data_IF_476102269149
#
_entry.id   IF_476102269149
#
_cell.length_a   1.000
_cell.length_b   1.000
_cell.length_c   1.000
_cell.angle_alpha   90.00
_cell.angle_beta   90.00
_cell.angle_gamma   90.00
#
_symmetry.space_group_name_H-M   'P 1'
#
loop_
_entity.id
_entity.type
_entity.pdbx_description
1 polymer ?
#
# COMPACT_ATOMS: atom_id res chain seq x y z
N UNK A 1 59.59 -6.42 -34.74
CA UNK A 1 59.38 -5.75 -33.66
C UNK A 1 58.09 -4.87 -34.27
N UNK A 2 57.18 -5.33 -34.43
CA UNK A 2 55.54 -4.94 -34.59
C UNK A 2 54.30 -4.86 -33.22
N UNK A 3 54.60 -3.71 -32.90
CA UNK A 3 53.67 -3.48 -31.78
C UNK A 3 52.19 -3.53 -32.01
N UNK A 4 51.92 -4.78 -31.06
CA UNK A 4 50.55 -4.33 -31.39
C UNK A 4 49.49 -3.60 -30.84
N UNK A 5 49.16 -2.76 -31.14
CA UNK A 5 48.41 -1.73 -30.07
C UNK A 5 47.00 -2.32 -30.09
N UNK A 6 46.84 -2.79 -28.99
CA UNK A 6 45.39 -2.90 -28.52
C UNK A 6 44.00 -1.72 -28.40
N UNK A 7 43.54 -2.10 -29.35
CA UNK A 7 41.80 -1.08 -29.52
C UNK A 7 41.35 -1.40 -28.05
N UNK A 8 41.66 -0.19 -27.11
CA UNK A 8 40.64 -0.41 -25.83
C UNK A 8 39.32 -0.02 -26.85
N UNK A 9 38.55 -0.97 -27.02
CA UNK A 9 36.98 -0.57 -27.07
C UNK A 9 36.30 0.00 -25.97
N UNK A 10 36.38 1.42 -25.97
CA UNK A 10 35.36 2.09 -24.98
C UNK A 10 34.38 1.84 -24.69
N UNK A 11 33.88 0.73 -23.80
CA UNK A 11 32.55 -0.08 -23.80
C UNK A 11 31.69 0.96 -23.17
N UNK A 12 30.98 1.50 -24.12
CA UNK A 12 29.67 2.35 -23.61
C UNK A 12 28.87 1.40 -22.84
N UNK A 13 29.14 1.25 -21.71
CA UNK A 13 28.48 0.47 -20.34
C UNK A 13 27.00 1.86 -20.05
N UNK A 14 26.23 1.43 -20.39
CA UNK A 14 24.98 1.65 -20.35
C UNK A 14 24.87 1.65 -18.37
N UNK A 15 24.86 2.95 -17.86
CA UNK A 15 24.87 2.81 -15.99
C UNK A 15 23.69 1.61 -15.55
N UNK A 16 22.45 2.23 -16.54
CA UNK A 16 21.54 0.83 -16.10
C UNK A 16 19.78 1.19 -16.45
N UNK A 17 19.25 0.30 -16.08
CA UNK A 17 17.49 0.21 -15.92
C UNK A 17 16.98 0.21 -15.31
N UNK A 18 15.21 0.61 -15.11
CA UNK A 18 14.92 0.38 -13.68
C UNK A 18 13.20 -0.41 -14.02
N UNK A 19 12.98 -1.25 -14.18
CA UNK A 19 11.47 -1.57 -14.01
C UNK A 19 10.57 -0.69 -12.86
N UNK A 20 9.51 -0.46 -13.65
CA UNK A 20 8.60 0.52 -13.23
C UNK A 20 7.44 -0.39 -13.41
N UNK A 21 6.49 -1.07 -11.61
CA UNK A 21 5.39 -1.69 -12.30
C UNK A 21 3.94 -0.58 -12.32
N UNK A 22 3.34 -0.53 -13.59
CA UNK A 22 2.38 0.33 -12.71
C UNK A 22 0.98 -0.46 -13.44
N UNK A 23 0.27 -0.49 -12.68
CA UNK A 23 -1.08 -0.94 -13.05
C UNK A 23 -1.71 0.29 -14.23
N UNK A 24 -2.38 -0.25 -15.49
CA UNK A 24 -3.36 0.55 -16.42
C UNK A 24 -4.53 0.79 -15.38
N UNK A 25 -5.08 1.93 -14.88
CA UNK A 25 -5.88 3.04 -14.42
C UNK A 25 -6.78 3.20 -15.20
N UNK A 26 -7.91 3.13 -14.61
CA UNK A 26 -9.14 3.27 -15.42
C UNK A 26 -9.19 5.09 -15.74
N UNK A 27 -8.11 5.52 -15.09
CA UNK A 27 -8.13 7.07 -15.12
C UNK A 27 -6.79 7.57 -15.81
N UNK A 28 -6.04 7.32 -15.90
CA UNK A 28 -4.93 7.40 -17.05
C UNK A 28 -4.66 6.71 -17.53
N UNK A 29 -4.10 7.11 -18.71
CA UNK A 29 -3.91 6.34 -20.39
C UNK A 29 -2.11 6.88 -20.65
N UNK A 30 -1.82 6.36 -20.47
CA UNK A 30 -0.22 6.23 -20.54
C UNK A 30 -0.05 6.35 -22.18
N UNK A 31 0.59 7.09 -22.75
CA UNK A 31 0.71 6.69 -24.17
C UNK A 31 2.60 7.36 -24.15
N UNK A 32 3.02 6.65 -25.54
CA UNK A 32 4.46 6.70 -25.64
C UNK A 32 4.28 7.72 -26.92
N UNK A 33 4.71 8.98 -26.27
CA UNK A 33 4.56 10.36 -27.55
C UNK A 33 6.27 10.55 -27.47
N UNK A 34 6.89 9.94 -28.66
CA UNK A 34 8.12 10.06 -29.07
C UNK A 34 8.98 9.28 -28.00
N UNK A 35 10.02 9.69 -27.14
CA UNK A 35 10.95 9.59 -26.14
C UNK A 35 10.37 9.83 -24.56
N UNK A 36 9.57 10.35 -24.62
CA UNK A 36 8.58 10.47 -23.21
C UNK A 36 7.49 9.76 -22.91
N UNK A 37 7.41 9.32 -22.28
CA UNK A 37 6.19 8.67 -21.54
C UNK A 37 5.11 9.96 -21.30
N UNK A 38 4.37 10.05 -21.90
CA UNK A 38 2.68 10.92 -21.72
C UNK A 38 1.92 10.23 -20.79
N UNK A 39 1.63 10.50 -19.57
CA UNK A 39 0.53 10.11 -18.90
C UNK A 39 -0.70 10.79 -19.04
N UNK A 40 -1.38 10.37 -19.87
CA UNK A 40 -2.53 11.85 -19.84
C UNK A 40 -3.77 11.35 -19.03
N UNK A 41 -4.79 12.23 -18.57
CA UNK A 41 -6.23 11.82 -18.03
C UNK A 41 -6.59 11.11 -19.18
N UNK A 42 -7.65 9.72 -19.10
CA UNK A 42 -8.80 8.97 -20.17
C UNK A 42 -9.87 10.67 -19.71
N UNK A 43 -9.69 11.31 -20.60
CA UNK A 43 -10.82 12.61 -20.76
C UNK A 43 -12.48 11.50 -20.20
N UNK A 44 -12.49 10.28 -20.58
CA UNK A 44 -13.99 9.89 -20.49
C UNK A 44 -14.66 9.70 -19.17
N UNK A 45 -13.09 9.72 -18.12
CA UNK A 45 -13.37 9.42 -16.48
C UNK A 45 -13.79 10.45 -16.44
N UNK A 46 -14.03 11.87 -16.60
CA UNK A 46 -13.62 13.14 -15.93
C UNK A 46 -15.20 13.55 -15.58
N UNK A 47 -16.04 12.85 -15.96
CA UNK A 47 -17.56 13.36 -15.96
C UNK A 47 -18.23 13.26 -15.23
N UNK A 48 -18.19 13.14 -13.73
CA UNK A 48 -18.72 12.88 -12.57
C UNK A 48 -18.50 13.31 -11.33
N UNK A 49 -17.32 14.10 -11.11
CA UNK A 49 -16.98 14.39 -9.59
C UNK A 49 -16.24 15.45 -9.41
N UNK A 50 -15.38 16.19 -10.41
CA UNK A 50 -14.56 17.60 -10.61
C UNK A 50 -15.20 18.97 -9.69
N UNK A 51 -16.28 19.09 -10.14
CA UNK A 51 -16.63 20.28 -10.37
C UNK A 51 -17.03 20.78 -8.83
N UNK A 52 -17.15 20.12 -7.83
CA UNK A 52 -17.89 20.06 -6.22
C UNK A 52 -16.43 20.43 -5.26
N UNK A 53 -15.55 20.19 -5.80
CA UNK A 53 -14.10 20.76 -4.77
C UNK A 53 -13.49 21.99 -4.86
N UNK A 54 -13.78 22.42 -5.78
CA UNK A 54 -12.61 23.99 -6.31
C UNK A 54 -13.27 24.44 -5.42
N UNK A 55 -14.22 25.41 -4.86
CA UNK A 55 -14.81 26.16 -4.76
C UNK A 55 -15.05 26.30 -2.75
N UNK A 56 -14.93 25.56 -2.33
CA UNK A 56 -14.78 25.29 -1.00
C UNK A 56 -13.29 25.71 0.10
N UNK A 57 -12.49 25.99 -0.78
CA UNK A 57 -10.66 26.26 -0.20
C UNK A 57 -10.54 27.83 0.41
N UNK A 58 -11.37 28.67 0.68
CA UNK A 58 -11.43 30.22 0.61
C UNK A 58 -12.05 30.44 2.15
N UNK A 59 -11.49 30.06 3.20
CA UNK A 59 -11.40 30.21 4.62
C UNK A 59 -12.26 29.44 5.49
N UNK A 60 -11.40 28.71 6.66
CA UNK A 60 -12.07 28.45 8.04
C UNK A 60 -12.16 29.42 8.68
N UNK A 61 -13.21 29.74 9.46
CA UNK A 61 -13.71 30.64 10.64
C UNK A 61 -13.06 29.51 11.30
N UNK A 62 -12.39 30.42 13.07
CA UNK A 62 -12.42 30.36 13.92
C UNK A 62 -13.68 29.48 15.00
N UNK A 63 -13.15 28.30 15.45
CA UNK A 63 -13.86 28.02 17.49
C UNK A 63 -13.09 26.18 17.43
N UNK A 64 -12.45 26.71 19.11
CA UNK A 64 -12.56 25.80 20.01
C UNK A 64 -11.58 24.56 19.92
N UNK A 65 -9.96 24.83 21.31
CA UNK A 65 -9.46 23.80 21.57
C UNK A 65 -8.25 23.94 22.53
N UNK A 66 -9.06 24.02 23.30
CA UNK A 66 -8.31 24.92 24.80
C UNK A 66 -7.35 23.68 25.50
N UNK A 67 -8.04 22.35 25.79
CA UNK A 67 -7.04 21.19 26.57
C UNK A 67 -5.72 21.10 25.91
N UNK A 68 -5.12 21.31 24.59
CA UNK A 68 -4.34 20.71 24.10
C UNK A 68 -3.22 21.71 24.17
N UNK A 69 -3.12 22.82 24.62
CA UNK A 69 -2.61 24.06 24.42
C UNK A 69 -1.08 23.63 25.43
N UNK A 70 -1.49 23.53 26.59
CA UNK A 70 -0.50 23.41 28.08
C UNK A 70 0.28 22.34 27.87
N UNK A 71 0.16 21.10 27.08
CA UNK A 71 1.38 20.01 27.28
C UNK A 71 2.41 20.57 25.42
N UNK A 72 1.72 21.52 24.77
CA UNK A 72 2.08 21.38 23.61
C UNK A 72 3.07 22.66 23.48
N UNK A 73 2.94 23.90 24.28
CA UNK A 73 3.64 24.71 24.91
C UNK A 73 4.89 24.73 25.35
N UNK A 74 4.75 23.56 26.23
CA UNK A 74 6.32 23.43 26.83
C UNK A 74 6.87 22.13 26.19
N UNK A 75 6.18 21.29 25.66
CA UNK A 75 7.10 20.43 24.23
C UNK A 75 7.58 21.44 23.50
N UNK A 76 7.07 22.57 22.53
CA UNK A 76 7.88 23.59 22.04
C UNK A 76 8.99 24.48 22.47
N UNK A 77 8.54 25.18 23.73
CA UNK A 77 9.66 25.73 24.03
C UNK A 77 10.45 24.96 24.65
N UNK A 78 11.10 23.45 24.67
CA UNK A 78 11.91 22.70 24.86
C UNK A 78 12.64 22.24 23.49
N UNK A 79 12.11 21.94 22.60
CA UNK A 79 12.55 21.94 21.00
C UNK A 79 12.74 23.13 20.64
N UNK A 80 12.69 24.20 20.14
CA UNK A 80 13.13 25.26 20.13
C UNK A 80 14.77 25.36 20.36
N UNK A 81 14.76 24.97 21.31
CA UNK A 81 15.93 25.51 22.39
C UNK A 81 17.01 24.51 21.58
N UNK A 82 16.99 23.39 21.37
CA UNK A 82 17.72 22.34 20.76
C UNK A 82 18.16 22.63 19.25
N UNK A 83 16.21 22.92 18.45
CA UNK A 83 17.09 23.29 16.59
C UNK A 83 18.04 24.16 16.42
N UNK A 84 17.96 25.41 17.82
CA UNK A 84 19.20 26.47 17.59
C UNK A 84 20.01 26.04 17.77
N UNK A 85 20.82 25.09 18.42
CA UNK A 85 22.09 24.47 18.57
C UNK A 85 22.53 23.39 17.12
N UNK A 86 21.69 22.79 16.48
CA UNK A 86 21.96 21.75 15.52
C UNK A 86 21.88 22.86 14.50
N UNK A 87 21.16 24.04 13.73
CA UNK A 87 21.71 24.91 12.84
C UNK A 87 22.63 25.55 12.80
N UNK A 88 24.05 25.50 13.93
CA UNK A 88 24.83 26.55 13.42
C UNK A 88 26.39 25.37 12.96
N UNK A 89 26.01 24.67 12.76
CA UNK A 89 26.90 23.09 12.06
C UNK A 89 26.92 22.89 10.50
N UNK A 90 25.85 22.86 10.07
CA UNK A 90 25.83 22.69 8.22
C UNK A 90 26.06 23.92 7.85
N UNK A 91 27.01 24.25 7.24
CA UNK A 91 27.71 25.25 6.66
C UNK A 91 29.04 25.09 6.40
N UNK A 92 29.35 24.01 5.50
CA UNK A 92 30.21 23.50 4.29
C UNK A 92 30.35 22.48 4.17
N UNK A 93 29.72 22.43 2.70
CA UNK A 93 30.66 21.76 1.71
C UNK A 93 29.12 21.97 0.39
N UNK A 94 29.65 22.10 -0.80
CA UNK A 94 29.08 22.65 -1.48
C UNK A 94 29.48 21.09 -2.66
N UNK A 95 28.13 21.14 -3.94
CA UNK A 95 28.95 19.88 -4.79
C UNK A 95 29.58 20.22 -5.87
N UNK A 96 30.10 19.96 -6.50
CA UNK A 96 31.29 19.43 -7.65
C UNK A 96 30.54 19.30 -8.92
N UNK A 97 29.72 20.08 -9.66
CA UNK A 97 29.64 19.37 -11.24
C UNK A 97 30.91 19.11 -11.71
N UNK A 98 30.63 17.83 -12.36
CA UNK A 98 31.56 17.71 -13.53
C UNK A 98 30.74 17.10 -14.73
N UNK A 99 29.78 17.39 -15.46
CA UNK A 99 28.86 16.53 -16.70
C UNK A 99 29.55 15.85 -17.83
N UNK A 100 30.15 14.93 -18.19
CA UNK A 100 30.00 14.36 -19.71
C UNK A 100 28.75 13.64 -20.03
N UNK A 101 28.74 14.30 -20.84
CA UNK A 101 27.16 13.92 -21.70
C UNK A 101 28.14 13.25 -23.14
N UNK A 102 27.63 11.46 -22.89
CA UNK A 102 27.51 10.93 -24.40
C UNK A 102 26.42 10.43 -24.90
N UNK A 103 26.16 10.67 -25.96
CA UNK A 103 25.31 11.06 -26.74
C UNK A 103 25.01 9.41 -26.91
N UNK A 104 24.28 8.59 -27.20
CA UNK A 104 24.09 7.34 -27.66
C UNK A 104 23.54 7.83 -29.17
N UNK A 105 23.74 6.72 -29.95
CA UNK A 105 23.38 6.73 -31.59
C UNK A 105 21.93 5.59 -31.35
N UNK A 106 21.34 6.43 -32.09
CA UNK A 106 19.74 5.96 -32.51
C UNK A 106 19.59 4.58 -32.92
N UNK A 107 20.57 3.82 -33.12
CA UNK A 107 21.31 2.51 -33.50
C UNK A 107 21.56 1.68 -32.68
N UNK A 108 22.45 1.58 -31.56
CA UNK A 108 22.84 1.09 -30.73
C UNK A 108 21.24 1.00 -29.39
N UNK A 109 20.81 2.05 -29.55
CA UNK A 109 19.39 1.82 -28.99
C UNK A 109 18.83 1.10 -29.24
N UNK A 110 18.35 1.42 -31.10
CA UNK A 110 17.33 -0.06 -31.15
C UNK A 110 18.04 -1.46 -31.42
N UNK A 111 19.49 -1.40 -31.40
CA UNK A 111 19.85 -2.80 -31.07
C UNK A 111 19.28 -4.00 -29.81
N UNK A 112 19.64 -2.98 -28.60
CA UNK A 112 19.17 -3.16 -27.51
C UNK A 112 17.61 -3.52 -27.04
N UNK A 113 17.07 -2.58 -27.64
CA UNK A 113 15.40 -2.87 -27.55
C UNK A 113 15.48 -3.94 -28.21
N UNK A 114 15.93 -4.41 -30.02
CA UNK A 114 15.32 -5.40 -30.46
C UNK A 114 15.72 -6.60 -29.86
N UNK A 115 16.86 -6.82 -29.09
CA UNK A 115 17.06 -8.01 -28.39
C UNK A 115 16.28 -8.18 -26.79
N UNK A 116 15.27 -7.41 -26.33
CA UNK A 116 14.67 -7.35 -25.07
C UNK A 116 13.33 -7.98 -25.90
N UNK A 117 13.00 -6.86 -26.60
CA UNK A 117 11.63 -7.24 -27.31
C UNK A 117 11.73 -8.52 -27.98
N UNK A 118 12.78 -9.38 -29.01
CA UNK A 118 12.94 -10.74 -29.33
C UNK A 118 12.48 -11.53 -28.13
N UNK A 119 13.27 -11.83 -27.20
CA UNK A 119 13.32 -12.58 -26.02
C UNK A 119 11.85 -12.47 -25.08
N UNK A 120 10.98 -10.94 -25.18
CA UNK A 120 9.59 -10.71 -24.91
C UNK A 120 8.79 -11.34 -25.87
N UNK A 121 9.18 -11.53 -27.04
CA UNK A 121 7.95 -12.12 -27.89
C UNK A 121 8.88 -13.43 -28.18
N UNK A 122 9.19 -14.23 -28.39
CA UNK A 122 9.56 -15.64 -28.70
C UNK A 122 9.28 -15.91 -26.91
N UNK A 123 8.26 -15.40 -25.80
CA UNK A 123 7.70 -16.00 -25.02
C UNK A 123 6.06 -15.58 -25.50
N UNK A 124 6.48 -16.69 -26.40
CA UNK A 124 4.99 -16.57 -27.63
C UNK A 124 3.63 -16.88 -26.40
N UNK A 125 2.79 -15.84 -25.87
CA UNK A 125 1.70 -15.33 -25.98
C UNK A 125 1.72 -14.11 -24.90
N UNK A 126 1.41 -12.76 -25.93
CA UNK A 126 1.60 -11.77 -25.01
C UNK A 126 0.76 -11.37 -23.80
N UNK A 127 1.21 -11.74 -23.29
CA UNK A 127 0.44 -11.26 -21.58
C UNK A 127 1.19 -9.80 -20.83
N UNK A 128 2.16 -9.66 -21.34
CA UNK A 128 2.91 -8.31 -21.17
C UNK A 128 3.06 -6.84 -21.79
N UNK A 129 2.48 -6.31 -21.26
CA UNK A 129 2.66 -4.98 -21.95
C UNK A 129 3.80 -3.77 -21.28
N UNK A 130 4.40 -3.17 -22.23
CA UNK A 130 5.93 -2.39 -21.81
C UNK A 130 5.84 -1.35 -22.73
N UNK A 131 6.43 -0.06 -21.62
CA UNK A 131 7.27 0.99 -22.58
C UNK A 131 8.25 1.50 -21.99
N UNK A 132 9.06 2.01 -22.74
CA UNK A 132 10.33 2.19 -22.56
C UNK A 132 10.28 3.77 -22.31
N UNK A 133 10.70 4.42 -21.56
CA UNK A 133 11.01 5.91 -21.25
C UNK A 133 12.25 6.35 -21.02
N UNK A 134 13.13 7.40 -21.23
CA UNK A 134 14.12 7.71 -20.66
C UNK A 134 13.88 8.90 -19.68
N UNK A 135 14.70 9.09 -18.92
CA UNK A 135 14.67 10.38 -17.36
C UNK A 135 14.97 12.08 -18.11
N UNK A 136 14.29 12.82 -18.02
CA UNK A 136 15.10 13.92 -18.34
C UNK A 136 16.12 14.60 -17.15
N UNK A 137 16.00 14.09 -15.83
CA UNK A 137 17.70 14.30 -15.02
C UNK A 137 18.40 13.50 -14.94
N UNK A 138 18.01 12.40 -15.33
CA UNK A 138 19.45 11.34 -15.55
C UNK A 138 18.71 10.72 -16.79
N UNK A 139 19.82 11.02 -17.65
CA UNK A 139 19.42 10.80 -19.03
C UNK A 139 20.39 9.33 -19.69
N UNK A 140 20.97 8.72 -18.96
CA UNK A 140 21.59 7.36 -18.35
C UNK A 140 20.78 6.31 -18.06
N UNK A 141 19.60 7.09 -17.34
CA UNK A 141 18.65 6.14 -17.06
C UNK A 141 17.20 5.87 -17.66
N UNK A 142 17.21 4.15 -17.66
CA UNK A 142 16.20 4.06 -18.79
C UNK A 142 15.26 3.35 -18.23
N UNK A 143 14.11 3.92 -18.28
CA UNK A 143 12.98 3.30 -17.51
C UNK A 143 11.73 2.39 -17.83
N UNK A 144 11.52 1.41 -17.62
CA UNK A 144 10.48 0.15 -18.42
C UNK A 144 9.49 -0.15 -17.83
N UNK A 145 8.42 0.65 -17.93
CA UNK A 145 6.69 0.63 -17.63
C UNK A 145 6.28 -0.96 -18.40
N UNK A 146 6.17 -1.88 -17.34
CA UNK A 146 5.64 -2.87 -17.48
C UNK A 146 3.92 -3.18 -16.89
N UNK A 147 3.12 -3.90 -17.36
CA UNK A 147 1.67 -4.03 -17.01
C UNK A 147 1.33 -5.25 -17.83
N UNK A 148 -0.01 -5.79 -17.00
CA UNK A 148 -0.48 -6.83 -18.40
C UNK A 148 -2.17 -6.48 -18.27
N UNK A 149 -2.84 -6.87 -19.14
CA UNK A 149 -4.13 -7.19 -19.28
C UNK A 149 -4.96 -7.43 -17.95
N UNK A 150 -6.19 -7.15 -17.25
CA UNK A 150 -7.08 -7.49 -16.59
C UNK A 150 -7.56 -9.47 -16.56
N UNK A 151 -7.54 -9.14 -17.20
CA UNK A 151 -8.48 -10.97 -17.70
C UNK A 151 -7.48 -11.89 -17.67
N UNK A 152 -5.77 -11.61 -17.74
CA UNK A 152 -4.56 -12.49 -18.03
C UNK A 152 -4.00 -12.13 -16.60
N UNK A 153 -3.93 -11.24 -16.10
CA UNK A 153 -3.62 -11.30 -14.57
C UNK A 153 -4.80 -11.76 -13.41
N UNK A 154 -6.16 -11.67 -14.03
CA UNK A 154 -7.24 -12.66 -13.44
C UNK A 154 -7.08 -13.96 -13.77
N UNK A 155 -6.90 -14.53 -15.14
CA UNK A 155 -6.35 -16.00 -15.21
C UNK A 155 -5.11 -16.58 -14.80
N UNK A 156 -3.87 -15.82 -14.09
CA UNK A 156 -2.94 -16.06 -13.61
C UNK A 156 -3.69 -16.13 -12.17
N UNK A 157 -3.87 -15.25 -11.59
CA UNK A 157 -4.42 -15.31 -10.01
C UNK A 157 -5.06 -16.52 -9.61
N UNK A 158 -6.10 -17.03 -10.66
CA UNK A 158 -7.01 -17.94 -10.40
C UNK A 158 -6.09 -19.30 -10.44
N UNK A 159 -5.52 -19.59 -11.28
CA UNK A 159 -4.31 -20.65 -11.64
C UNK A 159 -3.38 -20.64 -10.45
N UNK A 160 -3.04 -19.92 -9.58
CA UNK A 160 -2.38 -19.80 -8.42
C UNK A 160 -3.42 -19.70 -7.12
N UNK A 161 -4.81 -19.86 -7.21
CA UNK A 161 -5.70 -20.06 -5.97
C UNK A 161 -5.74 -18.90 -5.42
N UNK A 162 -5.52 -17.47 -5.53
CA UNK A 162 -5.31 -16.47 -4.74
C UNK A 162 -6.31 -16.45 -4.20
N UNK A 163 -5.95 -16.21 -2.82
CA UNK A 163 -7.15 -16.08 -2.13
C UNK A 163 -8.00 -14.91 -2.01
N UNK A 164 -9.07 -14.61 -1.81
CA UNK A 164 -9.76 -13.15 -2.08
C UNK A 164 -10.80 -13.28 -0.85
N UNK A 165 -11.07 -11.61 -0.72
CA UNK A 165 -12.42 -11.76 0.47
C UNK A 165 -13.51 -11.88 -0.65
N UNK A 166 -14.11 -12.54 -0.29
CA UNK A 166 -16.01 -12.68 -0.52
C UNK A 166 -16.53 -11.21 -0.12
N UNK A 167 -17.39 -10.94 -1.20
CA UNK A 167 -18.64 -10.12 -0.44
C UNK A 167 -19.94 -10.78 -0.08
N UNK A 168 -20.45 -10.45 1.11
CA UNK A 168 -20.78 -12.15 1.77
C UNK A 168 -22.35 -11.34 1.29
N UNK A 169 -22.87 -10.15 1.43
CA UNK A 169 -24.23 -10.26 0.29
C UNK A 169 -24.64 -11.55 -0.93
N UNK A 170 -24.06 -11.00 -1.58
CA UNK A 170 -23.99 -11.63 -3.17
C UNK A 170 -22.99 -13.10 -2.97
N UNK A 171 -22.43 -13.42 -1.80
CA UNK A 171 -22.01 -14.92 -1.99
C UNK A 171 -23.11 -15.27 -1.14
N UNK A 172 -23.48 -15.21 -0.31
CA UNK A 172 -25.40 -15.22 0.44
C UNK A 172 -26.13 -16.18 -1.01
N UNK A 173 -26.62 -14.75 -2.24
CA UNK A 173 -27.19 -14.74 -3.17
C UNK A 173 -27.03 -15.71 -4.11
N UNK A 174 -25.67 -15.89 -4.49
CA UNK A 174 -25.18 -17.16 -5.36
C UNK A 174 -24.83 -18.78 -4.90
N UNK A 175 -24.86 -18.35 -3.45
CA UNK A 175 -25.11 -19.61 -2.90
C UNK A 175 -26.09 -20.49 -2.51
N UNK A 176 -27.47 -19.44 -2.53
CA UNK A 176 -28.81 -19.93 -2.30
C UNK A 176 -28.91 -20.72 -4.05
N UNK A 177 -28.88 -20.30 -4.97
CA UNK A 177 -28.92 -21.04 -5.94
C UNK A 177 -28.24 -21.80 -6.78
N UNK A 178 -27.30 -22.33 -5.62
CA UNK A 178 -27.03 -23.95 -5.73
C UNK A 178 -27.82 -24.81 -5.37
N UNK A 179 -29.36 -25.16 -4.56
CA UNK A 179 -29.60 -25.26 -3.51
C UNK A 179 -29.44 -26.67 -2.19
N UNK A 180 -28.01 -26.48 -2.54
CA UNK A 180 -27.13 -27.87 -1.32
C UNK A 180 -26.17 -27.36 -0.57
N UNK A 181 -26.39 -25.78 -0.86
CA UNK A 181 -25.16 -24.84 -0.01
C UNK A 181 -26.19 -23.77 1.65
N UNK A 182 -26.33 -25.20 2.17
CA UNK A 182 -26.99 -24.67 3.23
C UNK A 182 -26.99 -23.74 4.18
N UNK A 183 -25.37 -23.21 4.50
CA UNK A 183 -24.81 -22.46 5.12
C UNK A 183 -25.66 -20.91 4.33
N UNK A 184 -25.87 -20.69 3.38
CA UNK A 184 -26.36 -19.43 2.51
C UNK A 184 -28.08 -19.72 2.97
N UNK A 185 -28.64 -20.50 3.05
CA UNK A 185 -29.88 -20.74 2.83
C UNK A 185 -30.21 -20.77 4.68
N UNK A 186 -29.49 -20.91 5.08
CA UNK A 186 -29.65 -20.94 6.53
C UNK A 186 -29.35 -19.19 7.34
N UNK A 187 -28.82 -18.36 6.47
CA UNK A 187 -27.95 -16.76 7.15
C UNK A 187 -29.32 -15.68 6.40
N UNK A 188 -29.67 -14.50 7.33
CA UNK A 188 -30.40 -13.96 6.92
C UNK A 188 -29.77 -12.78 6.21
N UNK A 189 -30.30 -12.41 5.07
CA UNK A 189 -30.11 -11.38 4.19
C UNK A 189 -30.45 -9.79 5.28
N UNK A 190 -29.86 -8.86 5.33
CA UNK A 190 -29.99 -7.09 5.75
C UNK A 190 -31.03 -6.92 5.52
N UNK A 191 -31.92 -7.02 4.03
CA UNK A 191 -33.17 -6.89 3.40
C UNK A 191 -34.04 -7.62 3.59
N UNK A 192 -33.75 -8.45 4.27
CA UNK A 192 -34.88 -9.61 4.82
C UNK A 192 -35.33 -9.62 6.62
N UNK A 193 -33.76 -9.47 6.91
CA UNK A 193 -34.36 -8.89 8.81
C UNK A 193 -35.36 -7.79 8.84
N UNK A 194 -35.44 -6.84 8.17
CA UNK A 194 -36.84 -5.12 7.93
C UNK A 194 -38.19 -6.51 8.28
N UNK A 195 -38.44 -7.59 7.56
CA UNK A 195 -39.54 -8.21 7.27
C UNK A 195 -39.49 -8.82 8.44
N UNK A 196 -38.96 -9.87 8.85
CA UNK A 196 -38.96 -10.72 10.19
C UNK A 196 -39.44 -10.27 11.08
N UNK A 197 -39.75 -8.53 11.49
CA UNK A 197 -39.23 -8.11 13.05
C UNK A 197 -40.84 -7.84 13.42
N UNK A 198 -41.66 -7.22 12.27
CA UNK A 198 -42.78 -7.21 12.99
C UNK A 198 -44.04 -8.28 13.00
N UNK A 199 -43.97 -9.34 12.12
CA UNK A 199 -45.17 -10.37 11.93
C UNK A 199 -44.69 -11.52 13.05
N UNK A 200 -43.33 -11.78 13.26
CA UNK A 200 -42.87 -12.66 14.45
C UNK A 200 -42.97 -12.36 16.25
N UNK A 201 -43.35 -11.21 16.38
CA UNK A 201 -43.42 -10.70 17.93
C UNK A 201 -44.54 -10.90 18.32
N UNK A 202 -45.90 -10.98 17.57
CA UNK A 202 -46.97 -11.58 18.01
C UNK A 202 -47.73 -12.86 18.39
N UNK A 203 -46.78 -13.89 18.01
CA UNK A 203 -47.51 -15.09 18.55
C UNK A 203 -46.88 -16.62 18.31
N UNK A 204 -46.35 -16.99 19.70
CA UNK A 204 -46.64 -18.37 19.57
C UNK A 204 -45.58 -18.80 21.59
N UNK A 205 -46.02 -19.20 22.45
CA UNK A 205 -45.01 -19.52 23.72
C UNK A 205 -45.03 -21.06 23.71
N UNK A 206 -45.29 -21.75 22.66
CA UNK A 206 -44.90 -23.29 22.63
C UNK A 206 -44.13 -23.07 21.61
N UNK A 207 -42.87 -23.20 21.88
CA UNK A 207 -41.41 -24.14 21.33
C UNK A 207 -41.44 -25.01 20.58
N UNK A 208 -41.53 -24.24 19.72
CA UNK A 208 -40.99 -24.73 17.66
C UNK A 208 -39.56 -23.88 17.78
N UNK A 209 -38.71 -24.69 17.76
CA UNK A 209 -37.43 -24.71 17.44
C UNK A 209 -37.62 -23.13 16.35
N UNK A 210 -36.83 -22.29 17.11
CA UNK A 210 -36.47 -21.24 16.49
C UNK A 210 -35.42 -21.37 15.67
N UNK A 211 -35.74 -21.01 13.93
CA UNK A 211 -34.56 -21.60 12.99
C UNK A 211 -33.70 -20.53 13.83
N UNK A 212 -32.46 -20.75 13.51
CA UNK A 212 -30.97 -20.01 14.32
C UNK A 212 -30.78 -19.85 13.52
N UNK A 213 -30.97 -18.93 12.31
CA UNK A 213 -30.38 -17.93 11.30
C UNK A 213 -29.20 -17.54 11.79
N UNK A 214 -28.13 -18.01 11.08
CA UNK A 214 -26.45 -16.92 11.13
C UNK A 214 -26.89 -15.59 10.49
N UNK A 215 -26.43 -14.63 11.74
CA UNK A 215 -25.82 -13.62 11.48
C UNK A 215 -24.96 -13.21 10.24
N UNK A 216 -25.38 -12.51 9.84
CA UNK A 216 -24.54 -11.50 8.25
C UNK A 216 -23.15 -11.66 9.13
N UNK A 217 -22.62 -11.13 9.98
CA UNK A 217 -21.23 -11.13 10.48
C UNK A 217 -20.36 -12.47 10.58
N UNK A 218 -20.91 -13.55 10.37
CA UNK A 218 -20.33 -14.87 10.62
C UNK A 218 -19.82 -15.36 9.04
N UNK A 219 -20.02 -14.14 8.25
CA UNK A 219 -19.98 -14.00 6.76
C UNK A 219 -18.94 -13.41 6.17
N UNK A 220 -18.00 -12.19 7.27
CA UNK A 220 -17.77 -11.47 6.91
C UNK A 220 -15.97 -11.77 7.46
N UNK A 221 -15.16 -11.41 6.20
CA UNK A 221 -13.42 -11.60 6.36
C UNK A 221 -13.61 -12.80 6.01
N UNK A 222 -14.42 -13.88 5.86
CA UNK A 222 -14.25 -15.21 4.73
C UNK A 222 -13.53 -14.87 3.64
N UNK A 223 -12.26 -15.78 3.57
CA UNK A 223 -11.47 -15.33 2.48
C UNK A 223 -11.69 -16.82 1.16
N UNK A 224 -11.74 -17.40 -0.03
CA UNK A 224 -12.01 -17.98 -1.38
C UNK A 224 -10.76 -17.85 -2.02
N UNK A 225 -10.22 -19.23 -2.30
CA UNK A 225 -9.28 -18.95 -3.83
C UNK A 225 -10.12 -18.40 -4.84
N UNK A 226 -9.88 -17.59 -5.60
CA UNK A 226 -9.92 -17.05 -7.13
C UNK A 226 -10.48 -18.25 -7.57
N UNK A 227 -11.83 -18.17 -8.34
CA UNK A 227 -11.84 -19.00 -9.49
C UNK A 227 -12.67 -18.18 -10.53
N UNK A 228 -12.31 -18.68 -11.65
CA UNK A 228 -12.56 -17.81 -13.05
C UNK A 228 -13.81 -18.04 -13.28
N UNK A 229 -14.54 -19.05 -12.84
CA UNK A 229 -15.83 -19.62 -13.11
C UNK A 229 -16.96 -19.02 -12.21
N UNK A 230 -16.56 -18.65 -10.74
CA UNK A 230 -17.35 -17.88 -10.13
C UNK A 230 -18.03 -16.66 -10.78
N UNK A 231 -18.79 -16.38 -10.14
CA UNK A 231 -19.23 -14.41 -10.71
C UNK A 231 -18.30 -13.67 -9.77
N UNK A 232 -17.95 -12.34 -10.47
CA UNK A 232 -17.27 -11.69 -10.37
C UNK A 232 -17.75 -10.51 -9.15
N UNK A 233 -18.85 -10.90 -8.33
CA UNK A 233 -20.14 -9.85 -7.67
C UNK A 233 -19.61 -10.54 -6.47
N UNK A 234 -19.07 -12.08 -6.15
CA UNK A 234 -18.72 -12.81 -4.76
C UNK A 234 -17.97 -12.41 -4.88
N UNK A 235 -16.75 -11.74 -4.77
CA UNK A 235 -15.58 -11.00 -4.18
C UNK A 235 -16.07 -9.79 -4.12
N UNK A 236 -14.94 -9.41 -2.91
CA UNK A 236 -15.36 -8.10 -2.46
C UNK A 236 -14.63 -7.16 -3.73
N UNK A 237 -15.23 -5.97 -3.97
CA UNK A 237 -14.96 -5.50 -5.06
C UNK A 237 -13.89 -4.35 -4.63
N UNK A 238 -13.18 -3.81 -4.83
CA UNK A 238 -12.63 -2.26 -4.88
C UNK A 238 -13.48 -1.28 -5.71
N UNK A 239 -13.73 -0.48 -4.60
CA UNK A 239 -14.77 0.92 -5.01
C UNK A 239 -14.05 1.37 -6.11
N UNK A 240 -13.01 1.41 -6.65
CA UNK A 240 -12.40 2.09 -8.05
C UNK A 240 -12.35 1.29 -9.11
N UNK A 241 -12.33 0.53 -9.31
CA UNK A 241 -11.93 -0.79 -10.54
C UNK A 241 -13.31 -1.72 -10.82
N UNK A 242 -13.18 -1.78 -11.89
CA UNK A 242 -14.28 -3.00 -12.15
C UNK A 242 -13.59 -4.44 -12.29
N UNK A 243 -12.31 -4.79 -11.57
CA UNK A 243 -11.56 -6.14 -11.52
C UNK A 243 -11.87 -5.77 -9.87
N UNK A 244 -11.68 -7.27 -10.05
CA UNK A 244 -11.87 -7.69 -8.43
C UNK A 244 -10.57 -7.87 -7.59
N UNK A 245 -9.81 -7.67 -8.21
CA UNK A 245 -8.12 -7.55 -7.50
C UNK A 245 -7.75 -6.04 -6.92
N UNK A 246 -7.62 -5.79 -5.99
CA UNK A 246 -7.04 -4.71 -5.58
C UNK A 246 -5.50 -3.83 -6.28
N UNK A 247 -5.12 -2.43 -6.21
CA UNK A 247 -4.27 -2.78 -6.96
C UNK A 247 -2.48 -3.48 -6.12
N UNK A 248 -2.71 -3.17 -4.79
CA UNK A 248 -1.71 -4.02 -4.15
C UNK A 248 -1.74 -5.65 -4.73
N UNK A 249 -3.06 -6.16 -4.97
CA UNK A 249 -3.16 -7.53 -5.33
C UNK A 249 -2.43 -7.78 -6.99
N UNK A 250 -2.88 -6.93 -7.64
CA UNK A 250 -2.45 -6.65 -8.88
C UNK A 250 -1.28 -6.78 -9.06
N UNK A 251 -0.31 -5.62 -8.43
CA UNK A 251 0.97 -5.67 -8.51
C UNK A 251 1.67 -6.87 -8.03
N UNK A 252 1.42 -7.11 -7.23
CA UNK A 252 1.73 -8.56 -6.37
C UNK A 252 1.79 -9.84 -7.66
N UNK A 253 0.76 -10.04 -8.31
CA UNK A 253 0.11 -11.23 -9.30
C UNK A 253 1.00 -10.51 -10.53
N UNK A 254 1.31 -9.55 -10.99
CA UNK A 254 2.14 -9.10 -11.61
C UNK A 254 3.63 -9.31 -11.55
N UNK A 255 3.92 -8.93 -10.41
CA UNK A 255 5.64 -9.20 -10.35
C UNK A 255 5.66 -11.17 -9.93
N UNK A 256 4.76 -11.59 -9.35
CA UNK A 256 4.47 -13.40 -9.74
C UNK A 256 4.76 -14.01 -11.04
N UNK A 257 3.90 -12.91 -11.88
CA UNK A 257 4.35 -13.49 -13.20
C UNK A 257 5.83 -13.14 -13.76
N UNK A 258 6.15 -12.43 -13.54
CA UNK A 258 7.79 -11.48 -13.94
C UNK A 258 8.72 -12.96 -13.68
N UNK A 259 8.69 -13.05 -12.51
CA UNK A 259 9.85 -13.53 -11.40
C UNK A 259 9.52 -15.09 -11.45
N UNK A 260 8.20 -15.70 -11.65
CA UNK A 260 7.75 -17.10 -11.53
C UNK A 260 8.56 -18.20 -12.72
N UNK A 261 9.00 -19.12 -12.51
CA UNK A 261 9.36 -19.92 -13.27
C UNK A 261 8.35 -20.01 -15.20
N UNK A 262 9.02 -20.26 -15.86
CA UNK A 262 8.20 -20.35 -17.69
C UNK A 262 7.38 -21.81 -17.09
N UNK A 263 7.63 -23.11 -16.21
CA UNK A 263 6.96 -24.07 -16.49
C UNK A 263 5.84 -24.02 -15.33
N UNK A 264 5.87 -22.59 -14.54
CA UNK A 264 4.60 -22.36 -13.89
C UNK A 264 3.44 -21.19 -14.63
N UNK A 265 4.17 -20.79 -15.65
CA UNK A 265 3.54 -19.92 -16.49
C UNK A 265 4.11 -18.47 -16.08
N UNK A 266 5.23 -18.36 -15.69
CA UNK A 266 5.65 -17.01 -15.31
C UNK A 266 6.39 -17.03 -16.63
N UNK A 267 7.22 -15.60 -16.29
CA UNK A 267 8.40 -15.31 -17.38
C UNK A 267 9.80 -15.58 -16.89
N UNK A 268 10.32 -16.57 -16.04
CA UNK A 268 11.66 -16.89 -15.20
C UNK A 268 12.70 -16.11 -15.18
N UNK A 269 12.33 -14.29 -14.72
CA UNK A 269 13.25 -13.20 -14.23
C UNK A 269 13.34 -13.28 -13.27
N UNK A 270 14.15 -13.61 -12.49
CA UNK A 270 14.60 -13.66 -11.30
C UNK A 270 15.21 -12.06 -10.97
N UNK A 271 14.39 -10.78 -10.69
CA UNK A 271 14.47 -9.92 -10.34
C UNK A 271 15.71 -9.49 -9.16
N UNK A 272 15.27 -10.47 -8.13
CA UNK A 272 16.41 -9.49 -7.00
C UNK A 272 17.56 -10.30 -7.69
N UNK A 273 17.71 -11.54 -8.70
CA UNK A 273 19.33 -12.21 -8.44
C UNK A 273 20.14 -10.90 -9.49
N UNK A 274 18.98 -10.52 -10.39
CA UNK A 274 19.31 -9.34 -11.58
C UNK A 274 19.56 -8.17 -10.92
N UNK A 275 18.82 -7.27 -10.27
CA UNK A 275 18.97 -6.27 -9.27
C UNK A 275 20.43 -5.89 -8.34
N UNK A 276 21.02 -7.14 -7.89
CA UNK A 276 22.05 -7.27 -7.00
C UNK A 276 23.14 -7.84 -7.57
N UNK A 277 23.36 -8.23 -8.99
CA UNK A 277 24.75 -8.41 -9.77
C UNK A 277 24.64 -6.91 -10.62
N UNK A 278 26.10 -6.57 -9.81
CA UNK A 278 26.69 -5.35 -10.33
C UNK A 278 27.19 -5.14 -11.54
N UNK A 279 27.24 -6.60 -12.59
CA UNK A 279 27.28 -6.29 -13.89
C UNK A 279 25.88 -6.47 -14.69
N UNK A 280 24.99 -6.50 -13.79
CA UNK A 280 23.69 -6.65 -14.56
C UNK A 280 23.24 -4.86 -14.43
N UNK A 281 22.98 -4.20 -15.74
CA UNK A 281 21.83 -3.06 -16.02
C UNK A 281 20.74 -2.55 -15.34
N UNK A 282 20.02 -3.86 -14.65
CA UNK A 282 19.19 -3.54 -13.74
C UNK A 282 19.87 -2.90 -12.39
N UNK A 283 19.09 -2.06 -11.93
CA UNK A 283 19.34 -0.98 -10.82
C UNK A 283 18.14 -1.06 -9.96
N UNK A 284 17.24 -1.06 -10.44
CA UNK A 284 15.90 -0.73 -9.67
C UNK A 284 14.37 -1.09 -9.66
N UNK A 285 13.89 -1.80 -9.21
CA UNK A 285 12.16 -2.09 -9.36
C UNK A 285 11.57 -1.92 -8.35
N UNK A 286 10.54 -1.38 -8.63
CA UNK A 286 9.40 -0.46 -7.95
C UNK A 286 8.43 -0.18 -8.65
N UNK A 287 6.95 -0.36 -7.76
CA UNK A 287 5.48 -0.08 -8.19
C UNK A 287 5.11 1.41 -8.29
N UNK A 288 4.79 2.01 -9.04
CA UNK A 288 4.50 3.15 -9.52
C UNK A 288 3.08 3.40 -8.25
N UNK A 289 3.13 4.81 -7.53
CA UNK A 289 2.26 4.92 -6.31
C UNK A 289 0.70 5.79 -7.07
N UNK A 290 0.06 5.70 -6.57
CA UNK A 290 -1.49 6.12 -7.41
C UNK A 290 -1.26 7.49 -6.33
N UNK A 291 -1.11 9.04 -6.84
CA UNK A 291 -1.05 9.80 -6.29
C UNK A 291 -2.49 10.08 -5.52
N UNK A 292 -3.74 10.44 -6.34
CA UNK A 292 -4.57 10.57 -5.75
C UNK A 292 -5.05 9.94 -4.54
N UNK A 293 -4.77 8.44 -3.62
CA UNK A 293 -4.80 8.10 -2.63
C UNK A 293 -3.75 8.71 -1.67
N UNK A 294 -3.14 9.42 -2.20
CA UNK A 294 -1.69 10.20 -1.23
C UNK A 294 -2.54 11.50 -1.24
N UNK A 295 -3.04 12.15 -1.56
CA UNK A 295 -3.83 13.31 -1.11
C UNK A 295 -5.05 13.10 -0.65
N UNK A 296 -5.74 11.48 -0.76
CA UNK A 296 -7.02 11.30 0.17
C UNK A 296 -6.16 11.35 1.66
N UNK A 297 -5.26 10.57 2.48
CA UNK A 297 -4.73 9.77 3.04
C UNK A 297 -4.90 11.75 4.05
N UNK A 298 -5.45 11.48 5.09
CA UNK A 298 -5.36 12.85 5.64
C UNK A 298 -4.31 13.47 6.24
N UNK A 299 -3.50 14.58 5.93
CA UNK A 299 -2.45 15.11 6.21
C UNK A 299 -1.69 14.68 7.52
N UNK A 300 -0.54 14.53 8.01
CA UNK A 300 0.18 13.45 9.36
C UNK A 300 -0.14 14.25 10.03
N UNK A 301 -0.40 15.67 10.18
CA UNK A 301 -1.01 16.65 11.71
C UNK A 301 -2.03 16.37 11.77
N UNK A 302 -3.30 15.74 11.51
CA UNK A 302 -4.55 15.20 11.58
C UNK A 302 -4.32 14.20 12.00
N UNK A 303 -4.08 13.35 12.15
CA UNK A 303 -3.75 11.98 12.60
C UNK A 303 -3.36 11.80 13.91
N UNK A 304 -2.62 12.58 14.66
CA UNK A 304 -2.26 12.27 16.06
C UNK A 304 -3.35 13.12 16.69
N UNK A 305 -4.35 14.12 16.05
CA UNK A 305 -5.43 14.96 16.55
C UNK A 305 -6.42 14.27 16.25
N UNK A 306 -7.15 13.27 15.44
CA UNK A 306 -7.93 12.37 15.87
C UNK A 306 -8.59 11.56 16.51
N UNK A 307 -9.19 11.21 17.22
CA UNK A 307 -9.37 10.34 18.26
C UNK A 307 -9.13 9.17 17.60
N UNK A 308 -8.92 7.98 18.90
CA UNK A 308 -8.37 6.44 18.57
C UNK A 308 -8.46 5.60 17.59
N UNK A 309 -10.47 6.01 17.96
CA UNK A 309 -11.38 4.59 17.11
C UNK A 309 -11.03 5.19 15.49
N UNK A 310 -10.70 6.59 14.90
CA UNK A 310 -10.69 7.24 13.52
C UNK A 310 -8.89 6.58 13.24
N UNK A 311 -8.10 6.25 14.04
CA UNK A 311 -6.71 5.60 13.75
C UNK A 311 -6.71 4.48 13.16
N UNK A 312 -7.94 3.20 13.44
CA UNK A 312 -7.62 1.90 13.35
C UNK A 312 -8.14 1.64 11.83
N UNK A 313 -9.37 2.76 11.25
CA UNK A 313 -9.86 2.32 9.47
C UNK A 313 -8.80 3.32 8.79
N UNK A 314 -8.02 3.85 9.55
CA UNK A 314 -6.34 4.31 8.36
C UNK A 314 -5.54 2.73 8.05
N UNK A 315 -5.66 2.00 9.69
CA UNK A 315 -4.50 1.47 9.12
C UNK A 315 -5.24 0.26 8.09
N UNK A 316 -6.83 0.38 7.93
CA UNK A 316 -7.42 -0.80 7.19
C UNK A 316 -6.50 -0.12 5.38
N UNK A 317 -6.83 1.15 5.38
CA UNK A 317 -6.40 1.93 4.69
C UNK A 317 -4.81 1.87 3.90
N UNK A 318 -3.67 1.71 5.11
CA UNK A 318 -2.56 1.54 4.90
C UNK A 318 -2.35 0.07 4.43
N UNK A 319 -3.25 -0.93 5.02
CA UNK A 319 -2.63 -2.64 4.50
C UNK A 319 -3.44 -2.74 3.30
N UNK A 320 -4.70 -2.22 2.72
CA UNK A 320 -4.86 -2.66 1.59
C UNK A 320 -4.12 -1.53 0.28
N UNK A 321 -3.20 -0.39 0.54
CA UNK A 321 -2.84 0.16 -0.17
C UNK A 321 -1.19 -0.54 -0.02
N UNK A 322 -0.01 -0.72 1.46
CA UNK A 322 0.75 -0.93 1.31
C UNK A 322 1.29 -2.35 1.48
N UNK A 323 0.35 -3.07 1.93
CA UNK A 323 0.10 -4.66 2.55
C UNK A 323 0.30 -4.65 3.71
N UNK A 324 0.55 -5.80 4.29
CA UNK A 324 -0.01 -6.32 5.99
C UNK A 324 1.31 -6.14 6.96
N UNK A 325 2.57 -6.46 6.18
CA UNK A 325 3.48 -6.11 6.87
C UNK A 325 3.35 -4.51 7.09
N UNK A 326 3.64 -4.04 6.51
CA UNK A 326 3.71 -1.97 6.31
C UNK A 326 2.43 -1.67 7.18
N UNK A 327 1.10 -2.41 7.19
CA UNK A 327 0.03 -2.22 7.91
C UNK A 327 0.40 -2.63 9.35
N UNK A 328 0.72 -3.55 9.80
CA UNK A 328 1.43 -4.24 10.69
C UNK A 328 2.15 -3.56 11.53
N UNK A 329 3.33 -3.25 10.74
CA UNK A 329 4.30 -1.89 11.71
C UNK A 329 3.68 -0.13 12.41
N UNK A 330 2.58 0.32 11.38
CA UNK A 330 1.90 0.89 12.08
C UNK A 330 0.79 0.98 13.05
N UNK A 331 0.13 -0.36 12.82
CA UNK A 331 -0.75 -1.12 13.99
C UNK A 331 -0.27 -0.90 15.15
N UNK A 332 1.10 -1.47 15.13
CA UNK A 332 1.99 -1.88 16.10
C UNK A 332 2.82 -0.38 16.60
N UNK A 333 3.04 0.73 15.95
CA UNK A 333 3.32 2.17 16.31
C UNK A 333 2.45 3.06 17.44
N UNK A 334 0.68 2.62 16.93
CA UNK A 334 -0.27 3.45 17.30
C UNK A 334 -0.20 2.65 18.64
N UNK A 335 -0.39 1.39 18.91
CA UNK A 335 -0.35 0.58 19.82
C UNK A 335 0.34 1.02 20.84
N UNK A 336 1.59 0.81 20.50
CA UNK A 336 3.28 1.58 21.04
C UNK A 336 2.62 2.87 22.00
N UNK A 337 2.36 3.70 21.12
CA UNK A 337 1.94 4.81 21.39
C UNK A 337 0.92 5.10 22.42
N UNK A 338 -0.06 4.55 22.53
CA UNK A 338 -1.54 4.25 23.15
C UNK A 338 -0.95 4.13 24.20
N UNK A 339 0.23 3.31 24.92
CA UNK A 339 0.51 2.72 25.73
C UNK A 339 1.25 3.59 26.84
N UNK A 340 2.30 4.60 25.61
CA UNK A 340 3.10 5.19 26.48
C UNK A 340 2.43 6.50 26.91
N UNK A 341 1.43 6.86 25.96
CA UNK A 341 0.10 7.91 26.46
C UNK A 341 -0.36 7.49 28.14
N UNK A 342 -0.37 6.65 28.55
CA UNK A 342 -1.14 5.68 30.00
C UNK A 342 0.50 5.67 30.59
N UNK A 343 1.56 5.36 30.24
CA UNK A 343 2.82 5.91 31.51
C UNK A 343 3.25 6.92 31.56
N UNK A 344 2.84 7.96 30.56
CA UNK A 344 3.27 9.48 30.68
C UNK A 344 2.83 9.87 31.79
N UNK A 345 2.02 9.92 32.31
CA UNK A 345 0.94 10.93 32.96
C UNK A 345 1.55 10.49 34.67
N UNK A 346 1.68 9.13 34.24
CA UNK A 346 2.40 8.28 35.54
C UNK A 346 3.83 8.89 35.73
N UNK A 347 4.44 8.87 34.99
CA UNK A 347 5.78 9.11 34.75
C UNK A 347 5.62 10.75 35.31
N UNK A 348 5.16 11.83 34.90
CA UNK A 348 4.81 12.67 34.97
C UNK A 348 5.10 13.11 36.37
N UNK A 349 3.99 12.15 36.77
CA UNK A 349 3.10 12.85 38.13
C UNK A 349 4.45 12.09 39.23
N UNK A 350 5.22 10.94 38.80
CA UNK A 350 6.37 10.88 39.85
C UNK A 350 7.46 11.90 39.68
N UNK A 351 7.86 12.57 38.86
CA UNK A 351 8.68 13.65 38.59
C UNK A 351 8.33 14.25 39.34
N UNK A 352 7.05 15.41 39.45
CA UNK A 352 6.49 16.07 40.24
C UNK A 352 6.71 16.18 41.40
N UNK A 353 6.29 14.44 41.91
CA UNK A 353 7.32 14.32 43.38
C UNK A 353 8.17 14.00 43.95
N UNK A 354 9.09 13.81 42.80
CA UNK A 354 11.16 13.78 43.32
C UNK A 354 11.51 15.14 43.05
N UNK A 355 10.61 15.88 42.50
CA UNK A 355 11.14 17.31 42.43
C UNK A 355 10.87 18.03 44.03
N UNK A 356 9.49 17.80 44.10
CA UNK A 356 8.66 18.58 45.18
C UNK A 356 9.47 17.65 46.91
N UNK A 357 10.15 16.77 46.76
CA UNK A 357 11.07 16.03 47.50
C UNK A 357 12.37 16.39 47.36
N UNK A 358 12.94 16.78 46.63
CA UNK A 358 14.27 17.43 46.68
C UNK A 358 15.30 16.01 46.68
N UNK A 359 14.54 14.42 46.04
CA UNK A 359 15.27 12.97 46.14
C UNK A 359 15.01 12.78 44.68
N UNK A 360 16.58 12.86 44.61
CA UNK A 360 17.15 12.18 43.41
C UNK A 360 16.32 10.20 43.18
N UNK A 361 16.09 10.03 44.15
CA UNK A 361 16.13 8.56 44.29
C UNK A 361 14.74 8.18 45.35
N UNK A 362 13.90 8.55 44.78
CA UNK A 362 12.66 7.96 45.60
C UNK A 362 12.44 6.21 46.09
N UNK A 363 12.40 5.70 46.87
CA UNK A 363 12.35 4.27 47.42
C UNK A 363 10.96 4.15 46.98
N UNK A 364 11.21 3.67 45.87
CA UNK A 364 9.79 2.97 44.69
C UNK A 364 10.09 3.36 43.46
N UNK A 365 10.65 3.55 43.10
CA UNK A 365 11.02 3.76 41.57
C UNK A 365 11.42 2.76 41.07
N UNK A 366 12.12 1.80 41.53
CA UNK A 366 12.59 0.19 41.15
C UNK A 366 11.27 -0.12 40.94
N UNK A 367 10.41 -0.35 41.68
CA UNK A 367 9.14 -0.96 41.72
C UNK A 367 8.58 -0.95 40.54
N UNK A 368 8.32 0.77 40.34
CA UNK A 368 7.70 1.66 39.07
C UNK A 368 8.30 0.78 37.40
N UNK A 369 9.56 0.58 37.36
CA UNK A 369 10.31 0.13 36.48
C UNK A 369 10.06 -1.50 36.45
N UNK A 370 10.41 -2.44 37.20
CA UNK A 370 9.97 -3.54 37.55
C UNK A 370 8.54 -3.74 37.19
N UNK A 371 7.58 -2.65 37.26
CA UNK A 371 5.84 -3.00 37.33
C UNK A 371 6.03 -3.00 35.22
N UNK A 372 6.92 -1.79 35.05
CA UNK A 372 6.39 -1.16 33.85
C UNK A 372 7.06 -2.39 32.98
N UNK A 373 8.04 -2.91 33.42
CA UNK A 373 8.72 -4.20 32.66
C UNK A 373 8.01 -5.05 32.52
N UNK A 374 7.61 -5.62 33.60
CA UNK A 374 6.13 -6.84 33.72
C UNK A 374 5.27 -6.42 32.89
N UNK A 375 4.58 -5.28 32.82
CA UNK A 375 3.59 -4.93 31.94
C UNK A 375 3.91 -5.17 30.22
N UNK A 376 5.20 -4.25 29.91
CA UNK A 376 5.67 -4.75 28.66
C UNK A 376 6.01 -6.37 28.22
N UNK A 377 6.52 -7.45 28.93
CA UNK A 377 6.36 -8.55 28.92
C UNK A 377 5.36 -8.86 28.70
N UNK A 378 4.30 -9.06 29.33
CA UNK A 378 2.65 -9.40 29.63
C UNK A 378 1.84 -8.67 27.77
N UNK A 379 2.15 -7.60 27.55
CA UNK A 379 1.87 -7.36 25.93
C UNK A 379 2.61 -8.02 25.43
N UNK A 380 3.82 -8.54 25.37
CA UNK A 380 4.17 -9.11 24.58
C UNK A 380 4.14 -10.61 24.13
N UNK A 381 3.66 -11.21 25.15
CA UNK A 381 3.12 -12.47 25.76
C UNK A 381 1.35 -12.78 25.21
N UNK A 382 0.30 -11.60 25.46
CA UNK A 382 -0.57 -11.52 24.30
C UNK A 382 -1.05 -11.49 22.98
N UNK A 383 0.10 -10.96 22.31
CA UNK A 383 0.77 -11.08 20.96
C UNK A 383 1.17 -12.24 20.47
#
# INVERSE_FOLDING_TARGET
MESHKEHHHEENSFEGFCFVFARETAKYKVHVDGNCLKVEEKKDFVQNQAHKYFQELILPKKKNFFVFHIVSILYLSFFSKIEKRAKKKKKKNGPINRALTCELSDAERENLLSGLTKKLNAAKEQVFHYCIATSKNEPDLICVLIWADFKEVERYAAERELVLEINPTEAIKEGRKLGHFKLAHNTLLASEQSHVCESCRSYNHDNKAKENYLPMSDWEHIHIPFESSLHRRIYQKNEHNSSVLSNRLYLRVLYDMITDDIKTGGAGYNVNKQATNPHHPLQYTFAVHDEDWMTHLPPGKKLFALGLRKQFSQIDQIRDYYGELIAFYFAFLLHYQRYLLYIAPIGALWFIIQVSLSEIVIRGSFGFVVYSNEFVYLIFFLF
#
